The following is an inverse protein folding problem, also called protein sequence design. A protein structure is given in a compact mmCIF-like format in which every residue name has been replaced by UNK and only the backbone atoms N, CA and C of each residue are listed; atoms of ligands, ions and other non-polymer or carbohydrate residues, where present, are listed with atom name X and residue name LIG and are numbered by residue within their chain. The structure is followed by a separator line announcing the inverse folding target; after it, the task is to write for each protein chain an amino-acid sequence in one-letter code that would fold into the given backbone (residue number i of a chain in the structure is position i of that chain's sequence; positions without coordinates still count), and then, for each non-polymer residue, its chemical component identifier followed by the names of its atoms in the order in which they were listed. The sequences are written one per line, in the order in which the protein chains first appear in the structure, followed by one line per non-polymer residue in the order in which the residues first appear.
data_IF_412566555242
#
_entry.id   IF_412566555242
#
_cell.length_a   1.000
_cell.length_b   1.000
_cell.length_c   1.000
_cell.angle_alpha   90.00
_cell.angle_beta   90.00
_cell.angle_gamma   90.00
#
_symmetry.space_group_name_H-M   'P 1'
#
loop_
_entity.id
_entity.type
_entity.pdbx_description
1 polymer ?
#
# COMPACT_ATOMS: atom_id res chain seq x y z
N UNK A 1 14.05 32.60 -53.23
CA UNK A 1 12.30 32.50 -52.77
C UNK A 1 12.08 33.72 -52.21
N UNK A 2 10.58 34.57 -52.53
CA UNK A 2 10.19 35.65 -52.66
C UNK A 2 9.72 35.72 -50.77
N UNK A 3 9.83 37.21 -50.88
CA UNK A 3 8.97 37.50 -49.16
C UNK A 3 7.77 36.64 -48.74
N UNK A 4 7.04 36.85 -49.63
CA UNK A 4 5.88 36.21 -49.26
C UNK A 4 5.56 34.77 -49.19
N UNK A 5 6.69 34.10 -49.79
CA UNK A 5 6.64 32.73 -49.95
C UNK A 5 7.59 32.01 -48.85
N UNK A 6 8.22 33.10 -48.55
CA UNK A 6 9.14 32.69 -46.83
C UNK A 6 8.15 33.15 -45.55
N UNK A 7 7.18 34.14 -45.85
CA UNK A 7 6.50 34.76 -44.87
C UNK A 7 5.25 33.48 -44.23
N UNK A 8 4.97 32.97 -45.69
CA UNK A 8 4.01 31.24 -45.20
C UNK A 8 4.35 30.35 -45.15
N UNK A 9 5.76 29.72 -45.34
CA UNK A 9 6.53 28.71 -45.11
C UNK A 9 6.39 28.81 -43.42
N UNK A 10 7.37 30.32 -43.28
CA UNK A 10 7.29 30.56 -41.49
C UNK A 10 6.41 30.59 -40.66
N UNK A 11 4.94 30.94 -41.25
CA UNK A 11 3.85 30.68 -40.72
C UNK A 11 3.59 28.81 -39.87
N UNK A 12 3.55 28.53 -41.28
CA UNK A 12 3.75 27.02 -40.78
C UNK A 12 4.45 26.42 -40.21
N UNK A 13 5.57 26.75 -39.96
CA UNK A 13 6.99 26.35 -39.31
C UNK A 13 6.57 26.44 -37.89
N UNK A 14 5.84 28.05 -37.14
CA UNK A 14 4.92 28.07 -36.32
C UNK A 14 4.06 27.51 -35.52
N UNK A 15 2.99 26.60 -36.66
CA UNK A 15 1.75 25.78 -36.14
C UNK A 15 2.47 24.51 -36.06
N UNK A 16 2.83 24.19 -36.69
CA UNK A 16 3.77 22.79 -37.01
C UNK A 16 3.71 22.10 -35.21
N UNK A 17 4.95 22.68 -34.64
CA UNK A 17 5.68 22.62 -33.53
C UNK A 17 4.26 22.26 -32.31
N UNK A 18 3.22 23.15 -32.45
CA UNK A 18 2.47 23.26 -31.33
C UNK A 18 1.55 22.08 -31.93
N UNK A 19 1.30 21.54 -32.79
CA UNK A 19 0.26 20.37 -33.14
C UNK A 19 0.90 19.15 -32.60
N UNK A 20 2.31 18.86 -32.96
CA UNK A 20 3.05 17.82 -32.85
C UNK A 20 3.13 17.60 -31.16
N UNK A 21 3.51 18.47 -30.44
CA UNK A 21 3.82 18.99 -28.80
C UNK A 21 1.91 18.15 -28.69
N UNK A 22 1.06 18.66 -29.16
CA UNK A 22 -0.27 18.59 -28.28
C UNK A 22 -0.47 16.59 -28.81
N UNK A 23 -0.26 16.38 -30.00
CA UNK A 23 -0.31 15.16 -30.04
C UNK A 23 1.03 14.27 -29.31
N UNK A 24 1.67 14.74 -29.06
CA UNK A 24 2.62 14.04 -28.25
C UNK A 24 2.04 13.49 -26.86
N UNK A 25 1.67 14.73 -26.08
CA UNK A 25 1.38 15.10 -24.82
C UNK A 25 0.33 13.84 -25.13
N UNK A 26 -0.86 13.80 -25.65
CA UNK A 26 -1.81 12.78 -26.20
C UNK A 26 -1.17 11.59 -25.53
N UNK A 27 -0.46 11.44 -26.43
CA UNK A 27 0.57 9.65 -26.37
C UNK A 27 0.77 9.83 -25.17
N UNK A 28 1.72 10.54 -24.56
CA UNK A 28 2.56 10.47 -23.37
C UNK A 28 1.02 10.31 -22.29
N UNK A 29 0.16 11.15 -22.03
CA UNK A 29 -0.60 10.58 -21.54
C UNK A 29 -1.83 9.45 -21.43
N UNK A 30 -1.96 8.85 -22.52
CA UNK A 30 -2.37 7.92 -22.46
C UNK A 30 -1.54 6.21 -21.99
N UNK A 31 -0.20 7.01 -21.84
CA UNK A 31 0.99 5.73 -21.43
C UNK A 31 0.91 6.22 -19.83
N UNK A 32 0.31 6.83 -19.06
CA UNK A 32 0.31 6.77 -17.46
C UNK A 32 -1.50 7.00 -17.14
N UNK A 33 -2.13 7.31 -17.94
CA UNK A 33 -3.71 7.26 -17.99
C UNK A 33 -4.54 6.27 -19.28
N UNK A 34 -5.77 6.03 -18.44
CA UNK A 34 -6.59 5.24 -19.55
C UNK A 34 -6.90 6.08 -20.42
N UNK A 35 -6.98 5.94 -21.75
CA UNK A 35 -7.97 6.81 -22.64
C UNK A 35 -9.34 7.08 -21.90
N UNK A 36 -9.94 8.46 -21.38
CA UNK A 36 -10.78 9.20 -21.01
C UNK A 36 -11.40 10.19 -21.95
N UNK A 37 -12.68 10.13 -22.58
CA UNK A 37 -13.52 11.73 -22.78
C UNK A 37 -12.92 12.94 -22.58
N UNK A 38 -12.18 12.66 -21.14
CA UNK A 38 -11.78 14.03 -20.53
C UNK A 38 -10.00 14.34 -21.41
N UNK A 39 -9.38 13.86 -21.81
CA UNK A 39 -8.44 14.09 -22.44
C UNK A 39 -8.14 15.08 -23.65
N UNK A 40 -9.53 14.53 -24.75
CA UNK A 40 -9.67 15.81 -25.27
C UNK A 40 -9.88 16.89 -25.15
N UNK A 41 -10.39 17.77 -23.76
CA UNK A 41 -10.60 18.84 -23.15
C UNK A 41 -9.04 19.28 -23.14
N UNK A 42 -8.15 18.41 -22.41
CA UNK A 42 -6.87 18.65 -22.19
C UNK A 42 -6.19 19.36 -23.02
N UNK A 43 -6.30 18.16 -24.57
CA UNK A 43 -5.62 18.41 -25.72
C UNK A 43 -6.25 20.00 -26.33
N UNK A 44 -7.56 20.36 -26.03
CA UNK A 44 -8.24 21.61 -26.54
C UNK A 44 -7.18 22.53 -25.76
N UNK A 45 -7.47 22.77 -23.96
CA UNK A 45 -6.92 23.89 -23.44
C UNK A 45 -5.19 24.21 -23.91
N UNK A 46 -4.38 23.00 -24.50
CA UNK A 46 -3.58 23.00 -24.60
C UNK A 46 -3.24 23.78 -26.06
N UNK A 47 -3.84 23.05 -26.77
CA UNK A 47 -4.31 23.89 -28.29
C UNK A 47 -4.52 25.54 -28.44
N UNK A 48 -5.64 25.47 -27.47
CA UNK A 48 -6.05 27.17 -26.88
C UNK A 48 -4.91 28.22 -27.10
N UNK A 49 -4.65 27.66 -25.65
CA UNK A 49 -3.54 28.36 -25.17
C UNK A 49 -2.23 28.70 -25.91
N UNK A 50 -1.89 27.70 -26.33
CA UNK A 50 -0.85 27.44 -27.68
C UNK A 50 -0.93 29.08 -28.54
N UNK A 51 -1.91 28.50 -28.97
CA UNK A 51 -2.46 29.57 -30.18
C UNK A 51 -2.53 31.06 -29.63
N UNK A 52 -3.13 31.10 -28.97
CA UNK A 52 -3.86 32.63 -28.06
C UNK A 52 -2.50 33.25 -27.98
N UNK A 53 -2.10 32.55 -26.73
CA UNK A 53 -0.23 32.91 -26.04
C UNK A 53 0.82 33.20 -27.45
N UNK A 54 0.82 32.24 -28.43
CA UNK A 54 1.38 32.82 -29.74
C UNK A 54 0.93 33.96 -30.48
N UNK A 55 -0.09 34.75 -30.03
CA UNK A 55 -0.62 35.56 -30.83
C UNK A 55 -0.90 36.65 -30.15
N UNK A 56 -0.22 36.95 -28.79
CA UNK A 56 -0.52 38.18 -28.02
C UNK A 56 0.53 38.36 -27.31
N UNK A 57 1.39 37.08 -27.44
CA UNK A 57 2.97 37.50 -26.46
C UNK A 57 3.90 37.08 -27.51
N UNK A 58 4.66 38.45 -27.34
CA UNK A 58 5.75 38.70 -28.66
C UNK A 58 6.95 38.06 -27.50
N UNK A 59 6.73 37.49 -26.50
CA UNK A 59 7.98 36.85 -25.43
C UNK A 59 7.36 35.62 -24.91
N UNK A 60 8.46 35.30 -24.38
CA UNK A 60 8.73 33.79 -24.83
C UNK A 60 8.36 32.65 -24.21
N UNK A 61 9.12 31.73 -24.11
CA UNK A 61 8.31 30.14 -24.06
C UNK A 61 7.88 29.54 -22.66
N UNK A 62 8.53 30.88 -21.48
CA UNK A 62 8.54 30.08 -20.08
C UNK A 62 6.93 30.97 -19.94
N UNK A 63 6.43 31.69 -19.85
CA UNK A 63 5.05 32.46 -19.39
C UNK A 63 3.61 31.20 -20.28
N UNK A 64 4.12 31.32 -21.59
CA UNK A 64 3.44 30.30 -22.12
C UNK A 64 2.98 29.09 -21.68
N UNK A 65 4.48 28.33 -21.58
CA UNK A 65 4.15 27.31 -20.55
C UNK A 65 3.73 27.03 -19.05
N UNK A 66 3.82 27.84 -18.34
CA UNK A 66 3.78 28.08 -17.01
C UNK A 66 1.96 28.27 -16.66
N UNK A 67 1.87 28.83 -17.99
CA UNK A 67 -0.20 29.37 -17.61
C UNK A 67 -0.84 28.20 -18.32
N UNK A 68 -0.34 27.48 -19.09
CA UNK A 68 -1.07 26.39 -19.87
C UNK A 68 -1.06 24.87 -18.80
N UNK A 69 0.18 25.01 -17.83
CA UNK A 69 0.93 24.12 -17.09
C UNK A 69 -0.61 24.32 -15.90
N UNK A 70 -0.80 25.36 -15.26
CA UNK A 70 -1.27 25.97 -14.26
C UNK A 70 -2.79 25.89 -14.79
N UNK A 71 -3.35 25.96 -15.80
CA UNK A 71 -5.05 25.27 -16.67
C UNK A 71 -4.99 23.89 -16.32
N UNK A 72 -4.00 23.24 -17.24
CA UNK A 72 -4.28 21.91 -17.43
C UNK A 72 -4.27 21.54 -15.66
N UNK A 73 -3.78 21.55 -15.14
CA UNK A 73 -3.67 21.30 -13.53
C UNK A 73 -5.05 21.58 -12.73
N UNK A 74 -5.34 22.87 -13.11
CA UNK A 74 -6.63 23.41 -12.07
C UNK A 74 -7.74 22.44 -13.04
N UNK A 75 -7.91 22.48 -14.46
CA UNK A 75 -8.64 21.23 -14.47
C UNK A 75 -8.63 19.61 -14.16
N UNK A 76 -7.26 19.04 -13.91
CA UNK A 76 -7.28 18.03 -13.62
C UNK A 76 -7.21 17.92 -11.95
N UNK A 77 -7.11 18.70 -10.85
CA UNK A 77 -7.91 19.35 -9.52
C UNK A 77 -9.24 18.86 -9.89
N UNK A 78 -10.23 19.49 -10.99
CA UNK A 78 -11.38 19.50 -10.48
C UNK A 78 -11.57 18.07 -11.06
N UNK A 79 -11.18 17.32 -12.18
CA UNK A 79 -11.75 16.01 -12.72
C UNK A 79 -11.08 15.05 -11.96
N UNK A 80 -9.78 14.99 -11.73
CA UNK A 80 -9.14 13.95 -10.87
C UNK A 80 -8.41 13.81 -10.04
N UNK A 81 -9.30 14.34 -8.62
CA UNK A 81 -8.61 14.67 -7.58
C UNK A 81 -7.59 13.59 -7.50
N UNK A 82 -7.76 12.27 -7.20
CA UNK A 82 -7.15 10.68 -6.58
C UNK A 82 -5.69 10.82 -7.39
N UNK A 83 -5.58 11.45 -8.76
CA UNK A 83 -4.61 11.21 -9.39
C UNK A 83 -4.28 12.41 -9.83
N UNK A 84 -3.63 13.40 -9.40
CA UNK A 84 -2.98 14.83 -9.70
C UNK A 84 -1.94 14.55 -9.50
N UNK A 85 -1.13 13.71 -8.67
CA UNK A 85 0.16 13.84 -8.72
C UNK A 85 0.97 13.24 -10.23
N UNK A 86 -0.17 12.07 -10.95
CA UNK A 86 0.23 11.96 -12.30
C UNK A 86 0.54 13.05 -12.87
N UNK A 87 -0.47 13.78 -12.72
CA UNK A 87 -1.06 14.88 -14.35
C UNK A 87 0.37 15.65 -14.05
N UNK A 88 0.85 16.36 -12.39
CA UNK A 88 2.64 16.84 -12.38
C UNK A 88 3.12 16.65 -13.31
N UNK A 89 3.07 15.16 -12.84
CA UNK A 89 4.73 14.11 -13.11
C UNK A 89 4.82 14.57 -14.78
N UNK A 90 3.98 13.72 -15.19
CA UNK A 90 3.18 14.15 -16.63
C UNK A 90 3.29 15.31 -17.51
N UNK A 91 3.42 16.65 -16.88
CA UNK A 91 3.48 17.48 -17.33
C UNK A 91 4.80 18.12 -17.48
N UNK A 92 5.75 17.78 -16.25
CA UNK A 92 6.87 18.42 -16.10
C UNK A 92 7.76 17.26 -16.58
N UNK A 93 7.70 16.15 -17.12
CA UNK A 93 8.22 15.26 -18.14
C UNK A 93 7.94 15.54 -19.25
N UNK A 94 6.46 15.93 -19.68
CA UNK A 94 6.57 16.42 -21.11
C UNK A 94 7.84 17.58 -21.21
N UNK A 95 7.46 19.14 -20.33
CA UNK A 95 7.88 20.09 -20.81
C UNK A 95 9.25 20.33 -20.69
N UNK A 96 9.96 19.09 -19.93
CA UNK A 96 11.24 18.43 -19.92
C UNK A 96 11.84 18.23 -21.40
N UNK A 97 10.71 17.27 -22.23
CA UNK A 97 11.10 16.45 -23.17
C UNK A 97 11.19 17.48 -24.24
N UNK A 98 10.41 18.50 -24.46
CA UNK A 98 10.03 19.83 -25.09
C UNK A 98 11.68 20.79 -24.95
N UNK A 99 11.93 20.88 -24.22
CA UNK A 99 13.20 21.26 -23.74
C UNK A 99 14.00 21.07 -24.11
N UNK A 100 14.77 20.06 -23.98
CA UNK A 100 16.06 18.87 -23.94
C UNK A 100 16.12 18.90 -25.83
N UNK A 101 14.86 18.70 -26.25
CA UNK A 101 14.55 18.07 -27.42
C UNK A 101 14.99 19.71 -28.36
N UNK A 102 14.67 20.54 -28.12
CA UNK A 102 14.64 21.94 -29.03
C UNK A 102 16.12 22.02 -28.34
N UNK A 103 16.88 22.11 -27.65
CA UNK A 103 18.42 22.54 -26.79
C UNK A 103 19.37 21.56 -28.03
N UNK A 104 18.82 20.27 -28.01
CA UNK A 104 19.66 19.75 -29.04
C UNK A 104 19.11 19.82 -30.48
N UNK A 105 18.03 19.84 -30.91
CA UNK A 105 17.30 20.97 -32.29
C UNK A 105 18.29 21.78 -32.65
N UNK A 106 18.71 23.05 -31.76
CA UNK A 106 19.57 23.91 -31.94
C UNK A 106 20.53 24.10 -31.97
N UNK A 107 21.18 23.18 -31.36
CA UNK A 107 22.45 23.21 -31.37
C UNK A 107 22.89 22.50 -33.10
N UNK A 108 22.14 21.38 -33.44
CA UNK A 108 22.26 21.14 -35.10
C UNK A 108 22.05 21.71 -36.04
N UNK A 109 21.03 22.36 -35.54
CA UNK A 109 20.86 23.86 -36.27
C UNK A 109 22.07 24.67 -36.30
N UNK A 110 22.46 25.55 -35.14
CA UNK A 110 23.68 26.16 -34.97
C UNK A 110 24.97 25.42 -36.29
N UNK A 111 25.18 24.01 -35.86
CA UNK A 111 26.20 23.42 -36.62
C UNK A 111 26.15 23.31 -38.10
N UNK A 112 25.05 23.99 -38.61
CA UNK A 112 24.84 24.04 -40.44
C UNK A 112 24.26 25.78 -40.63
N UNK A 113 24.36 26.37 -39.59
CA UNK A 113 23.83 27.59 -40.31
C UNK A 113 25.10 28.29 -41.11
N UNK A 114 26.69 27.93 -40.88
CA UNK A 114 27.24 28.67 -41.32
C UNK A 114 27.61 28.24 -42.89
N UNK A 115 27.26 26.98 -42.69
CA UNK A 115 27.39 26.02 -44.10
C UNK A 115 26.06 26.52 -45.24
N UNK A 116 25.31 26.87 -44.34
CA UNK A 116 24.27 27.25 -45.45
C UNK A 116 24.42 28.93 -45.72
N UNK A 117 24.79 29.52 -45.25
CA UNK A 117 25.32 30.71 -45.72
C UNK A 117 26.21 31.12 -45.94
N UNK A 118 27.14 30.43 -46.22
CA UNK A 118 28.91 29.72 -46.59
C UNK A 118 28.74 30.71 -48.30
N UNK A 119 29.18 31.37 -48.91
CA UNK A 119 29.50 32.01 -50.06
C UNK A 119 28.38 33.21 -50.54
N UNK A 120 27.19 33.90 -49.92
CA UNK A 120 26.62 34.19 -50.10
C UNK A 120 27.46 36.21 -50.65
N UNK A 121 26.73 36.47 -51.81
CA UNK A 121 27.54 37.43 -51.96
C UNK A 121 26.72 38.34 -52.10
N UNK A 122 26.64 39.83 -51.26
CA UNK A 122 25.45 40.61 -50.72
C UNK A 122 25.32 41.80 -51.92
N UNK A 123 26.26 41.56 -52.65
CA UNK A 123 26.30 42.13 -54.49
C UNK A 123 25.43 41.23 -55.68
N UNK A 124 25.32 40.40 -55.26
CA UNK A 124 24.40 39.39 -56.33
C UNK A 124 22.96 39.77 -56.37
N UNK A 125 22.71 39.77 -57.21
CA UNK A 125 20.82 39.92 -57.74
C UNK A 125 20.10 39.16 -56.45
N UNK A 126 20.54 37.89 -56.58
CA UNK A 126 20.01 36.81 -56.03
C UNK A 126 20.61 36.94 -54.73
N UNK A 127 20.99 37.89 -53.85
CA UNK A 127 21.40 37.70 -52.30
C UNK A 127 20.04 37.17 -51.58
N UNK A 128 18.79 38.56 -51.93
CA UNK A 128 17.79 38.13 -51.20
C UNK A 128 17.04 37.09 -50.98
N UNK A 129 16.93 36.17 -52.46
CA UNK A 129 16.57 35.28 -52.66
C UNK A 129 17.48 33.86 -52.27
N UNK A 130 18.51 34.02 -52.33
CA UNK A 130 19.65 33.20 -51.42
C UNK A 130 19.50 33.00 -49.76
N UNK A 131 18.98 34.32 -49.06
CA UNK A 131 18.67 34.18 -47.69
C UNK A 131 17.35 33.53 -47.42
N UNK A 132 16.38 34.34 -48.14
CA UNK A 132 14.96 33.58 -47.71
C UNK A 132 15.05 31.75 -47.22
N UNK A 133 16.05 31.70 -48.88
CA UNK A 133 15.65 30.60 -49.03
C UNK A 133 17.10 29.70 -47.74
N UNK A 134 17.94 30.32 -47.65
CA UNK A 134 19.02 29.83 -46.55
C UNK A 134 17.95 29.72 -45.18
N UNK A 135 16.98 30.88 -44.78
CA UNK A 135 16.04 30.78 -43.69
C UNK A 135 15.00 29.70 -43.71
N UNK A 136 14.85 29.11 -44.77
CA UNK A 136 13.94 28.34 -44.82
C UNK A 136 14.39 26.83 -44.35
N UNK A 137 15.49 26.55 -45.22
CA UNK A 137 16.35 24.99 -44.89
C UNK A 137 16.51 25.18 -43.86
N UNK A 138 17.43 26.12 -43.18
CA UNK A 138 17.69 26.14 -41.92
C UNK A 138 16.61 25.71 -40.53
N UNK A 139 15.04 26.45 -41.05
CA UNK A 139 14.57 26.13 -40.10
C UNK A 139 13.63 24.96 -40.25
N UNK A 140 13.37 24.29 -41.69
CA UNK A 140 13.40 22.81 -42.16
C UNK A 140 13.99 21.96 -40.95
N UNK A 141 15.76 22.39 -41.15
CA UNK A 141 16.73 21.34 -40.25
C UNK A 141 16.24 21.32 -38.56
N UNK A 142 15.68 22.88 -38.16
CA UNK A 142 15.42 22.67 -36.74
C UNK A 142 14.19 21.92 -36.45
N UNK A 143 13.19 22.11 -37.10
CA UNK A 143 12.22 21.26 -37.02
C UNK A 143 12.06 19.67 -37.57
N UNK A 144 12.64 19.32 -38.63
CA UNK A 144 13.18 18.17 -38.71
C UNK A 144 13.89 17.15 -37.73
N UNK A 145 15.11 18.05 -37.09
CA UNK A 145 15.91 17.56 -35.72
C UNK A 145 14.97 17.54 -34.51
N UNK A 146 14.09 18.56 -34.26
CA UNK A 146 13.41 18.68 -32.92
C UNK A 146 12.57 17.33 -32.99
N UNK A 147 11.75 16.98 -34.30
CA UNK A 147 10.53 16.11 -34.11
C UNK A 147 11.24 14.49 -34.06
N UNK A 148 12.16 14.75 -34.64
CA UNK A 148 13.04 13.26 -34.55
C UNK A 148 13.63 12.82 -33.30
N UNK A 149 13.76 13.88 -32.52
CA UNK A 149 14.62 13.49 -31.16
C UNK A 149 13.00 13.80 -30.74
N UNK A 150 11.96 14.46 -30.64
CA UNK A 150 11.11 14.44 -29.44
C UNK A 150 10.31 13.05 -29.56
N UNK A 151 10.36 12.44 -31.11
CA UNK A 151 9.71 11.32 -31.32
C UNK A 151 10.68 10.00 -30.92
N UNK A 152 11.99 9.97 -30.21
CA UNK A 152 12.76 8.90 -29.85
C UNK A 152 12.55 9.02 -28.68
N UNK A 153 12.68 10.49 -27.86
CA UNK A 153 12.46 10.37 -26.38
C UNK A 153 11.33 9.92 -25.94
N UNK A 154 9.99 10.36 -26.34
CA UNK A 154 8.71 10.08 -26.13
C UNK A 154 8.66 8.20 -26.39
N UNK A 155 8.53 7.82 -27.61
CA UNK A 155 9.37 6.11 -27.84
C UNK A 155 9.71 5.38 -27.06
N UNK A 156 10.64 6.01 -26.06
CA UNK A 156 11.55 5.42 -25.00
C UNK A 156 10.56 4.91 -24.03
N UNK A 157 10.15 5.99 -23.34
CA UNK A 157 9.31 6.20 -22.21
C UNK A 157 8.36 5.39 -22.98
N UNK A 158 7.66 5.32 -24.03
CA UNK A 158 6.15 3.94 -24.23
C UNK A 158 6.65 2.75 -23.83
N UNK A 159 7.89 2.75 -24.36
CA UNK A 159 8.45 1.21 -24.39
C UNK A 159 9.01 0.85 -22.94
N UNK A 160 9.25 1.91 -21.91
CA UNK A 160 9.48 1.36 -20.56
C UNK A 160 8.72 1.29 -19.51
N UNK A 161 7.85 2.49 -19.76
CA UNK A 161 6.16 2.47 -18.55
C UNK A 161 5.19 1.71 -19.06
N UNK A 162 5.32 0.81 -17.85
CA UNK A 162 4.37 -0.30 -17.65
C UNK A 162 3.46 -0.13 -17.21
N UNK A 163 1.83 -0.03 -17.25
CA UNK A 163 0.66 0.05 -17.11
C UNK A 163 0.48 -1.21 -15.34
N UNK A 164 -0.36 -1.06 -14.42
CA UNK A 164 -1.25 0.31 -14.26
C UNK A 164 0.43 1.16 -13.71
N UNK A 165 0.66 2.59 -13.95
CA UNK A 165 1.55 3.01 -13.21
C UNK A 165 1.56 4.17 -12.10
N UNK A 166 1.87 3.71 -10.89
CA UNK A 166 1.11 4.25 -9.59
C UNK A 166 2.34 5.33 -8.86
N UNK A 167 1.82 6.71 -9.27
CA UNK A 167 2.69 7.21 -8.17
C UNK A 167 1.91 7.94 -6.60
N UNK A 168 2.80 8.46 -5.60
CA UNK A 168 2.49 8.73 -4.71
C UNK A 168 3.00 10.34 -4.62
N UNK A 169 2.41 11.35 -3.76
CA UNK A 169 3.30 12.35 -4.25
C UNK A 169 4.73 12.53 -3.88
N UNK A 170 5.20 11.60 -2.39
CA UNK A 170 6.79 11.07 -2.61
C UNK A 170 7.42 11.02 -3.78
N UNK A 171 7.06 10.46 -4.12
CA UNK A 171 7.84 9.51 -5.72
C UNK A 171 7.53 10.64 -6.49
N UNK A 172 6.48 11.58 -6.40
CA UNK A 172 6.45 12.14 -8.17
C UNK A 172 7.06 13.43 -7.45
N UNK A 173 7.56 13.96 -6.45
CA UNK A 173 8.57 14.91 -6.09
C UNK A 173 10.18 14.53 -6.37
N UNK A 174 10.41 13.52 -6.05
CA UNK A 174 11.52 12.44 -6.64
C UNK A 174 11.73 12.44 -7.59
N UNK A 175 10.66 11.79 -8.58
CA UNK A 175 10.63 11.57 -10.12
C UNK A 175 11.12 13.05 -10.80
N UNK A 176 10.35 14.28 -10.01
CA UNK A 176 10.48 15.48 -10.78
C UNK A 176 11.33 16.25 -10.52
N UNK A 177 12.27 15.96 -9.91
CA UNK A 177 13.40 16.85 -9.36
C UNK A 177 14.67 16.87 -10.82
N UNK A 178 14.91 15.82 -11.48
CA UNK A 178 15.50 15.82 -12.50
C UNK A 178 14.44 16.84 -13.81
N UNK A 179 13.44 16.25 -13.91
CA UNK A 179 12.96 17.32 -14.75
C UNK A 179 12.63 18.64 -14.50
N UNK A 180 12.84 19.11 -13.45
CA UNK A 180 12.86 20.42 -12.98
C UNK A 180 14.28 21.18 -13.60
N UNK A 181 15.15 20.31 -12.83
CA UNK A 181 16.85 20.77 -13.19
C UNK A 181 16.70 20.32 -14.79
N UNK A 182 16.76 19.63 -15.44
CA UNK A 182 16.83 19.81 -17.09
C UNK A 182 16.23 20.65 -17.49
N UNK A 183 14.68 21.09 -17.01
CA UNK A 183 13.78 22.34 -17.56
C UNK A 183 15.19 23.76 -17.67
N UNK A 184 15.39 23.84 -15.97
CA UNK A 184 15.84 25.17 -15.55
C UNK A 184 17.34 24.96 -16.44
N UNK A 185 18.34 23.99 -16.45
CA UNK A 185 19.55 23.92 -17.63
C UNK A 185 19.19 24.28 -18.91
N UNK A 186 18.49 23.75 -19.42
CA UNK A 186 17.76 24.81 -20.92
C UNK A 186 17.89 25.76 -20.87
N UNK A 187 16.44 26.22 -19.87
CA UNK A 187 16.45 27.99 -20.21
C UNK A 187 17.66 28.67 -19.81
N UNK A 188 18.15 28.14 -18.55
CA UNK A 188 19.39 29.30 -18.53
C UNK A 188 20.60 29.02 -19.46
N UNK A 189 20.79 27.96 -20.40
CA UNK A 189 21.38 28.31 -21.33
C UNK A 189 20.85 28.70 -22.62
N UNK A 190 19.47 28.82 -22.68
CA UNK A 190 18.63 29.88 -23.94
C UNK A 190 18.87 31.12 -23.56
N UNK A 191 19.00 31.32 -22.30
CA UNK A 191 19.11 32.55 -21.94
C UNK A 191 21.09 33.61 -22.33
N UNK A 192 21.29 32.27 -22.49
CA UNK A 192 22.66 32.69 -22.29
C UNK A 192 23.19 32.48 -23.77
N UNK A 193 22.73 31.82 -24.65
CA UNK A 193 22.79 31.68 -25.99
C UNK A 193 23.06 33.31 -26.52
N UNK A 194 21.95 33.67 -26.16
CA UNK A 194 21.62 34.88 -27.04
C UNK A 194 21.97 35.72 -25.88
N UNK A 195 23.06 37.09 -26.06
CA UNK A 195 22.99 38.00 -24.72
C UNK A 195 22.99 39.60 -26.17
N UNK A 196 21.91 40.57 -25.39
CA UNK A 196 22.20 41.70 -25.63
C UNK A 196 22.76 42.80 -25.41
N UNK A 197 23.71 43.03 -25.73
CA UNK A 197 24.82 44.48 -25.08
C UNK A 197 24.32 45.78 -25.68
N UNK A 198 24.42 47.11 -25.24
CA UNK A 198 24.35 48.19 -25.81
C UNK A 198 25.28 48.27 -27.50
N UNK A 199 24.44 48.27 -28.28
CA UNK A 199 24.93 48.00 -29.80
C UNK A 199 25.53 46.87 -30.83
N UNK A 200 24.85 45.70 -29.71
CA UNK A 200 24.70 44.26 -30.60
C UNK A 200 24.43 43.17 -29.84
N UNK A 201 23.66 42.18 -31.17
CA UNK A 201 23.43 40.73 -30.18
C UNK A 201 24.69 40.20 -30.36
N UNK A 202 25.36 39.86 -29.57
CA UNK A 202 26.36 38.34 -29.10
C UNK A 202 25.95 36.81 -28.86
N UNK A 203 26.08 36.16 -29.92
CA UNK A 203 26.06 34.60 -29.74
C UNK A 203 26.64 33.83 -29.01
N UNK A 204 26.40 33.25 -27.87
CA UNK A 204 27.45 32.22 -27.02
C UNK A 204 28.10 31.18 -28.12
N UNK A 205 27.79 31.19 -28.98
CA UNK A 205 27.88 30.37 -29.92
C UNK A 205 29.32 30.49 -31.09
N UNK A 206 28.91 31.59 -31.19
CA UNK A 206 30.15 32.53 -32.12
C UNK A 206 31.55 32.50 -31.13
N UNK A 207 31.43 33.23 -29.93
CA UNK A 207 32.47 33.25 -28.72
C UNK A 207 33.48 31.45 -28.21
N UNK A 208 32.46 30.61 -28.27
CA UNK A 208 32.23 29.36 -28.10
C UNK A 208 32.31 28.16 -28.53
N UNK A 209 32.74 27.75 -29.65
CA UNK A 209 32.27 26.48 -30.22
C UNK A 209 31.83 25.25 -29.68
N UNK A 210 32.62 25.09 -28.78
CA UNK A 210 32.49 24.39 -27.67
C UNK A 210 31.43 23.52 -27.27
N UNK A 211 30.69 24.95 -26.91
CA UNK A 211 29.43 24.54 -25.87
C UNK A 211 28.03 23.73 -27.50
N UNK A 212 28.59 24.17 -29.06
CA UNK A 212 27.50 23.14 -29.47
C UNK A 212 27.45 21.72 -29.48
N UNK A 213 28.66 21.34 -28.70
CA UNK A 213 28.62 19.76 -28.67
C UNK A 213 28.21 19.21 -27.34
N UNK A 214 28.79 20.23 -26.28
CA UNK A 214 28.80 20.07 -24.69
C UNK A 214 27.32 20.07 -24.41
N UNK A 215 26.42 21.05 -24.43
CA UNK A 215 24.95 21.01 -24.94
C UNK A 215 24.13 20.21 -24.76
N UNK A 216 23.86 19.38 -26.19
CA UNK A 216 23.44 18.66 -26.50
C UNK A 216 23.93 17.27 -25.48
N UNK A 217 25.38 17.37 -24.85
CA UNK A 217 25.82 15.73 -24.41
C UNK A 217 24.79 15.74 -22.85
N UNK A 218 24.97 17.12 -22.27
CA UNK A 218 24.37 17.63 -20.84
C UNK A 218 22.81 16.91 -21.04
N UNK A 219 21.64 17.48 -22.30
CA UNK A 219 20.76 17.01 -22.42
C UNK A 219 20.50 15.41 -22.64
N UNK A 220 21.13 15.11 -23.42
CA UNK A 220 21.04 13.21 -23.84
C UNK A 220 21.42 12.57 -22.02
N UNK A 221 22.58 13.24 -21.24
CA UNK A 221 22.72 12.42 -19.65
C UNK A 221 21.47 12.83 -18.90
N UNK A 222 20.91 14.22 -18.90
CA UNK A 222 19.75 14.65 -17.97
C UNK A 222 18.44 13.55 -18.45
N UNK A 223 18.29 13.16 -19.48
CA UNK A 223 17.49 12.29 -20.29
C UNK A 223 18.10 11.00 -19.52
N UNK A 224 19.02 10.17 -19.92
CA UNK A 224 19.50 8.88 -19.93
C UNK A 224 19.03 8.59 -18.43
N UNK A 225 19.64 9.65 -17.17
CA UNK A 225 19.18 9.89 -16.18
C UNK A 225 17.57 9.94 -15.36
N UNK A 226 16.91 10.59 -16.45
CA UNK A 226 15.54 10.48 -16.05
C UNK A 226 14.81 8.84 -16.67
N UNK A 227 15.09 8.27 -17.72
CA UNK A 227 14.70 7.18 -18.10
C UNK A 227 15.43 6.31 -17.02
N UNK A 228 16.09 6.25 -16.43
CA UNK A 228 16.93 5.18 -15.20
C UNK A 228 16.48 5.64 -14.16
N UNK A 229 15.53 6.59 -13.86
CA UNK A 229 15.23 6.97 -12.51
C UNK A 229 13.67 5.86 -12.61
N UNK A 230 12.97 6.40 -13.56
CA UNK A 230 11.21 5.78 -14.08
C UNK A 230 11.59 4.09 -14.35
N UNK A 231 13.06 3.79 -14.88
CA UNK A 231 13.13 2.47 -14.65
C UNK A 231 13.35 1.55 -13.34
N UNK A 232 14.31 2.30 -12.80
CA UNK A 232 14.71 1.78 -11.15
C UNK A 232 13.51 1.61 -10.55
N UNK A 233 12.22 3.07 -10.44
CA UNK A 233 11.20 2.91 -9.82
C UNK A 233 10.52 2.18 -10.31
N UNK A 234 10.08 1.71 -11.06
CA UNK A 234 8.87 0.65 -11.53
C UNK A 234 9.89 -0.81 -11.24
N UNK A 235 11.23 -1.12 -11.01
CA UNK A 235 11.43 -2.48 -10.52
C UNK A 235 11.51 -2.43 -9.13
N UNK A 236 11.76 -1.54 -8.67
CA UNK A 236 11.56 -0.94 -7.23
C UNK A 236 9.89 -1.47 -6.53
N UNK A 237 8.94 -0.82 -7.39
CA UNK A 237 7.69 -1.55 -7.19
C UNK A 237 7.35 -2.67 -7.43
N UNK A 238 7.74 -3.11 -8.54
CA UNK A 238 7.50 -4.55 -8.67
C UNK A 238 8.04 -5.55 -7.64
N UNK A 239 9.19 -5.18 -6.91
CA UNK A 239 10.06 -6.17 -6.19
C UNK A 239 9.29 -5.62 -4.72
N UNK A 240 8.61 -4.49 -4.33
CA UNK A 240 8.12 -4.46 -3.24
C UNK A 240 6.89 -5.06 -2.91
N UNK A 241 5.95 -4.97 -4.48
CA UNK A 241 5.20 -5.95 -4.61
C UNK A 241 5.45 -7.28 -4.29
N UNK A 242 6.26 -8.41 -4.89
CA UNK A 242 6.46 -9.67 -4.68
C UNK A 242 6.28 -9.68 -3.26
N UNK A 243 7.87 -8.75 -2.65
CA UNK A 243 7.84 -8.95 -1.19
C UNK A 243 6.36 -8.93 -0.32
N UNK A 244 5.89 -8.37 -0.61
CA UNK A 244 4.61 -8.56 -0.05
C UNK A 244 3.73 -9.42 -0.22
N UNK A 245 3.73 -10.30 -1.00
CA UNK A 245 2.97 -11.23 -1.56
C UNK A 245 3.38 -12.55 -1.09
N UNK A 246 5.01 -12.27 -0.77
CA UNK A 246 5.80 -13.59 -0.09
C UNK A 246 5.33 -13.72 0.86
N UNK A 247 5.12 -12.27 2.18
CA UNK A 247 5.34 -11.98 3.41
C UNK A 247 3.85 -12.81 3.70
N UNK A 248 2.50 -12.31 2.78
CA UNK A 248 1.23 -12.88 3.24
C UNK A 248 0.97 -14.27 2.88
N UNK A 249 2.11 -15.13 1.92
CA UNK A 249 2.01 -16.57 1.63
C UNK A 249 2.92 -17.61 2.96
N UNK A 250 4.00 -16.45 3.71
CA UNK A 250 4.27 -16.97 4.77
C UNK A 250 3.72 -16.99 6.40
N UNK A 251 2.46 -16.26 6.36
CA UNK A 251 2.03 -15.97 7.27
C UNK A 251 0.79 -16.91 7.19
N UNK A 252 0.50 -17.16 6.13
CA UNK A 252 -0.61 -17.99 5.66
C UNK A 252 -0.35 -19.60 5.95
N UNK A 253 0.66 -19.83 5.64
CA UNK A 253 1.51 -21.44 5.83
C UNK A 253 1.65 -21.70 7.14
N UNK A 254 2.29 -20.45 7.96
CA UNK A 254 2.08 -20.14 9.02
C UNK A 254 1.19 -20.56 10.40
N UNK A 255 0.51 -20.21 9.72
CA UNK A 255 -1.38 -20.07 10.58
C UNK A 255 -1.74 -21.54 10.13
N UNK A 256 -1.74 -21.85 8.57
CA UNK A 256 -2.10 -23.55 8.83
C UNK A 256 -1.73 -24.78 9.56
N UNK A 257 0.27 -24.55 9.91
CA UNK A 257 1.03 -25.35 10.77
C UNK A 257 0.09 -25.04 11.67
N UNK A 258 -0.12 -24.09 12.57
CA UNK A 258 -0.23 -24.18 13.75
C UNK A 258 -1.91 -24.75 14.00
N UNK A 259 -2.98 -24.60 13.00
CA UNK A 259 -3.94 -25.19 12.60
C UNK A 259 -3.89 -27.13 12.67
N UNK A 260 -2.82 -27.42 12.32
CA UNK A 260 -2.77 -28.87 12.06
C UNK A 260 -1.77 -29.33 13.27
N UNK A 261 -1.19 -28.83 13.70
CA UNK A 261 -0.51 -28.77 15.33
C UNK A 261 -1.97 -29.51 16.44
N UNK A 262 -3.09 -27.90 16.07
CA UNK A 262 -4.03 -28.38 16.96
C UNK A 262 -4.75 -29.41 17.00
N UNK A 263 -4.76 -29.72 15.69
CA UNK A 263 -6.02 -30.99 15.27
C UNK A 263 -5.00 -32.03 15.23
N UNK A 264 -3.61 -32.19 15.17
CA UNK A 264 -2.84 -33.86 15.59
C UNK A 264 -3.40 -33.42 17.19
N UNK A 265 -3.21 -32.75 18.17
CA UNK A 265 -3.01 -32.75 19.41
C UNK A 265 -4.45 -33.41 19.69
N UNK A 266 -5.79 -32.65 18.89
CA UNK A 266 -7.28 -33.23 19.21
C UNK A 266 -6.93 -34.57 18.94
N UNK A 267 -6.82 -35.11 17.94
CA UNK A 267 -7.06 -36.68 17.32
C UNK A 267 -6.28 -36.97 18.32
N UNK A 268 -4.84 -37.13 18.95
CA UNK A 268 -3.89 -37.75 19.95
C UNK A 268 -4.85 -38.06 20.97
N UNK A 269 -6.23 -36.72 21.60
CA UNK A 269 -6.52 -37.10 23.08
C UNK A 269 -7.90 -37.80 22.45
N UNK A 270 -8.88 -37.97 21.39
CA UNK A 270 -9.65 -38.76 21.00
C UNK A 270 -8.66 -40.23 21.42
N UNK A 271 -7.92 -40.62 20.47
CA UNK A 271 -6.81 -41.95 20.80
C UNK A 271 -7.00 -42.48 21.75
N UNK A 272 -6.27 -41.30 22.50
CA UNK A 272 -6.42 -41.88 24.21
C UNK A 272 -7.71 -42.21 24.81
N UNK A 273 -8.31 -41.25 25.16
CA UNK A 273 -9.81 -41.97 25.57
C UNK A 273 -10.57 -43.11 24.48
N UNK A 274 -10.45 -43.15 23.20
CA UNK A 274 -10.23 -44.41 23.02
C UNK A 274 -10.24 -45.81 23.44
N UNK A 275 -8.70 -45.84 23.20
CA UNK A 275 -8.00 -46.50 23.99
C UNK A 275 -8.03 -46.93 25.46
N UNK A 276 -8.74 -46.18 26.30
CA UNK A 276 -9.44 -46.02 28.05
C UNK A 276 -10.52 -47.00 27.67
N UNK A 277 -11.53 -46.32 26.56
CA UNK A 277 -12.71 -47.13 26.39
C UNK A 277 -12.51 -48.43 26.21
N UNK A 278 -11.66 -48.56 25.14
CA UNK A 278 -11.44 -50.06 24.97
C UNK A 278 -11.34 -51.32 26.28
N UNK A 279 -10.54 -50.49 26.98
CA UNK A 279 -9.56 -51.61 27.93
C UNK A 279 -10.83 -51.63 29.07
N UNK A 280 -11.54 -50.43 29.57
CA UNK A 280 -13.03 -50.76 30.01
C UNK A 280 -13.66 -52.00 29.70
N UNK A 281 -14.13 -51.96 28.39
CA UNK A 281 -14.79 -52.85 27.47
C UNK A 281 -14.07 -54.11 27.40
N UNK A 282 -13.08 -54.08 27.61
CA UNK A 282 -11.77 -55.72 27.79
C UNK A 282 -12.35 -55.81 29.17
N UNK A 283 -12.29 -55.09 30.42
CA UNK A 283 -11.94 -55.84 31.55
C UNK A 283 -13.52 -56.14 31.83
N UNK A 284 -14.82 -55.51 31.77
CA UNK A 284 -15.80 -55.94 31.98
C UNK A 284 -16.41 -57.18 31.26
N UNK A 285 -16.01 -57.39 29.55
CA UNK A 285 -16.49 -58.94 29.17
C UNK A 285 -15.45 -59.82 30.17
N UNK A 286 -14.12 -59.55 30.17
CA UNK A 286 -13.31 -60.68 31.15
C UNK A 286 -14.43 -60.64 32.09
N UNK A 287 -14.41 -60.50 32.94
CA UNK A 287 -15.38 -60.42 34.08
C UNK A 287 -16.61 -61.28 33.77
N UNK A 288 -17.57 -60.92 32.84
CA UNK A 288 -18.64 -60.75 32.54
C UNK A 288 -18.50 -62.90 31.95
N UNK A 289 -16.93 -63.16 31.12
CA UNK A 289 -16.62 -64.44 30.51
C UNK A 289 -16.13 -65.32 31.86
N UNK A 290 -15.63 -64.71 33.04
CA UNK A 290 -15.34 -65.49 33.94
C UNK A 290 -16.61 -65.74 35.09
N UNK A 291 -18.01 -65.59 35.06
CA UNK A 291 -19.64 -65.54 35.77
C UNK A 291 -19.50 -64.81 36.84
N UNK A 292 -18.47 -63.85 37.05
CA UNK A 292 -18.12 -62.87 38.39
C UNK A 292 -18.95 -61.53 38.08
N UNK A 293 -20.45 -61.89 38.58
CA UNK A 293 -20.89 -60.80 38.41
C UNK A 293 -21.16 -59.42 39.20
N UNK A 294 -20.73 -60.03 40.62
CA UNK A 294 -20.98 -59.24 41.41
C UNK A 294 -19.70 -58.31 41.06
N UNK A 295 -18.48 -58.92 40.86
CA UNK A 295 -17.41 -57.71 40.53
C UNK A 295 -17.62 -57.21 39.38
N UNK A 296 -18.68 -57.46 38.04
CA UNK A 296 -19.00 -56.58 37.38
C UNK A 296 -19.97 -55.21 37.60
N UNK A 297 -20.40 -55.66 38.98
CA UNK A 297 -21.63 -55.07 39.20
C UNK A 297 -20.67 -53.44 40.46
N UNK A 298 -19.67 -53.85 40.64
CA UNK A 298 -18.89 -53.52 41.33
C UNK A 298 -17.78 -52.51 40.51
N UNK A 299 -17.58 -52.91 39.55
CA UNK A 299 -16.64 -52.32 38.54
C UNK A 299 -17.47 -51.18 37.89
N UNK A 300 -18.58 -51.67 37.04
CA UNK A 300 -19.34 -50.33 36.81
C UNK A 300 -19.53 -49.21 37.62
N UNK A 301 -20.18 -49.71 38.82
CA UNK A 301 -20.17 -48.35 39.98
C UNK A 301 -18.90 -47.71 39.96
N UNK A 302 -17.98 -48.61 40.36
CA UNK A 302 -16.56 -47.68 40.59
C UNK A 302 -16.04 -46.80 39.04
N UNK A 303 -16.81 -47.29 38.00
CA UNK A 303 -16.42 -46.34 36.38
C UNK A 303 -17.80 -45.11 36.99
N UNK A 304 -18.86 -45.52 37.12
CA UNK A 304 -19.97 -44.40 37.39
C UNK A 304 -19.48 -43.51 38.68
N UNK A 305 -18.93 -44.13 39.66
CA UNK A 305 -18.21 -43.10 40.68
C UNK A 305 -16.92 -42.35 40.10
N UNK A 306 -16.38 -42.67 38.70
CA UNK A 306 -15.10 -42.11 38.86
C UNK A 306 -15.62 -41.19 37.24
N UNK A 307 -16.36 -41.41 36.62
CA UNK A 307 -17.46 -40.10 35.66
C UNK A 307 -18.19 -39.51 36.92
N UNK A 308 -18.77 -39.68 38.15
CA UNK A 308 -19.63 -38.94 38.46
C UNK A 308 -19.07 -37.98 39.83
N UNK A 309 -17.17 -38.63 40.21
CA UNK A 309 -16.18 -37.62 40.64
C UNK A 309 -15.73 -36.91 39.67
N UNK A 310 -15.69 -36.96 38.57
CA UNK A 310 -16.45 -35.70 37.91
C UNK A 310 -17.47 -34.77 38.30
N UNK A 311 -17.63 -34.86 39.51
CA UNK A 311 -18.45 -33.60 39.90
C UNK A 311 -18.52 -32.66 39.46
N UNK A 312 -19.06 -31.96 38.16
CA UNK A 312 -19.09 -30.80 37.98
C UNK A 312 -19.52 -29.80 39.10
N UNK A 313 -18.86 -29.05 39.78
CA UNK A 313 -19.41 -28.31 40.76
C UNK A 313 -20.60 -27.13 40.54
N UNK A 314 -20.47 -26.76 38.83
CA UNK A 314 -21.29 -25.71 37.95
C UNK A 314 -21.62 -26.71 36.75
N UNK A 315 -22.77 -26.83 36.60
CA UNK A 315 -23.44 -27.27 35.41
C UNK A 315 -24.12 -25.87 34.78
N UNK A 316 -23.63 -25.74 33.57
CA UNK A 316 -24.08 -24.70 32.77
C UNK A 316 -25.01 -24.83 31.40
N UNK A 317 -25.25 -26.04 31.52
CA UNK A 317 -26.50 -26.10 30.42
C UNK A 317 -25.51 -26.62 29.08
N UNK A 318 -24.55 -26.82 29.32
CA UNK A 318 -23.77 -27.27 27.87
C UNK A 318 -22.70 -27.76 28.10
N UNK A 319 -22.41 -29.46 27.45
CA UNK A 319 -21.33 -29.94 27.78
C UNK A 319 -19.72 -29.41 28.23
N UNK A 320 -19.55 -28.88 26.82
CA UNK A 320 -18.15 -28.28 26.35
C UNK A 320 -18.18 -27.21 27.73
N UNK A 321 -18.76 -26.01 27.61
CA UNK A 321 -18.78 -25.16 29.10
C UNK A 321 -18.66 -25.57 30.28
N UNK A 322 -19.31 -26.27 30.00
CA UNK A 322 -19.24 -27.41 31.62
C UNK A 322 -17.90 -28.04 32.48
N UNK A 323 -17.32 -28.48 30.95
CA UNK A 323 -15.70 -29.16 31.20
C UNK A 323 -14.71 -28.10 31.24
N UNK A 324 -14.91 -27.15 30.45
CA UNK A 324 -14.03 -25.75 30.60
C UNK A 324 -13.82 -25.02 31.93
N UNK A 325 -15.23 -24.73 32.31
CA UNK A 325 -15.14 -24.07 33.37
C UNK A 325 -15.21 -24.98 34.67
N UNK A 326 -15.12 -26.51 34.80
CA UNK A 326 -14.86 -27.26 35.78
C UNK A 326 -13.20 -27.57 35.92
N UNK A 327 -12.70 -27.82 34.90
CA UNK A 327 -11.19 -27.90 34.90
C UNK A 327 -10.35 -26.17 34.86
N UNK A 328 -10.94 -25.01 35.21
CA UNK A 328 -10.51 -23.81 35.30
C UNK A 328 -10.76 -23.27 36.82
N UNK A 329 -11.92 -24.14 37.20
CA UNK A 329 -12.36 -24.18 38.54
C UNK A 329 -11.35 -24.90 39.49
N UNK A 330 -10.92 -26.14 39.06
CA UNK A 330 -10.25 -27.11 39.95
C UNK A 330 -8.22 -26.50 39.89
N UNK A 331 -7.72 -26.13 38.71
CA UNK A 331 -7.06 -25.02 38.71
C UNK A 331 -6.72 -23.95 39.16
N UNK A 332 -7.92 -23.21 39.21
CA UNK A 332 -8.08 -21.79 40.51
C UNK A 332 -8.27 -22.71 41.87
N UNK A 333 -8.30 -23.27 42.43
CA UNK A 333 -8.90 -23.49 43.24
C UNK A 333 -7.12 -24.35 44.35
N UNK A 334 -6.68 -25.18 43.17
CA UNK A 334 -5.09 -25.56 43.86
C UNK A 334 -4.19 -24.36 43.92
N UNK A 335 -4.40 -23.47 43.60
CA UNK A 335 -3.98 -21.98 43.19
C UNK A 335 -4.13 -21.19 44.32
N UNK A 336 -5.34 -21.77 44.89
CA UNK A 336 -6.30 -20.48 46.33
C UNK A 336 -6.72 -19.19 46.04
N UNK A 337 -7.11 -19.56 44.58
CA UNK A 337 -7.82 -18.68 44.19
C UNK A 337 -9.73 -18.30 44.40
N UNK A 338 -9.97 -18.08 45.06
CA UNK A 338 -11.47 -17.77 44.83
C UNK A 338 -11.93 -17.37 43.51
N UNK A 339 -13.11 -19.05 43.73
CA UNK A 339 -13.30 -18.30 41.92
C UNK A 339 -15.15 -18.62 41.95
N UNK A 340 -15.66 -17.41 41.60
CA UNK A 340 -17.29 -17.59 41.60
C UNK A 340 -17.64 -17.23 40.12
N UNK A 341 -18.92 -18.62 39.97
CA UNK A 341 -18.94 -18.79 39.01
C UNK A 341 -20.90 -18.21 38.55
N UNK A 342 -21.38 -17.45 37.77
CA UNK A 342 -22.65 -17.35 37.50
C UNK A 342 -22.90 -17.47 35.76
N UNK A 343 -22.80 -18.17 35.67
CA UNK A 343 -22.35 -19.17 34.00
C UNK A 343 -24.41 -19.83 33.93
N UNK A 344 -25.03 -19.69 32.94
CA UNK A 344 -25.51 -20.15 32.63
C UNK A 344 -26.42 -20.18 30.77
N UNK A 345 -25.63 -21.22 30.46
CA UNK A 345 -25.62 -20.81 29.20
C UNK A 345 -26.97 -21.58 28.56
N UNK A 346 -27.35 -22.51 28.93
CA UNK A 346 -28.54 -23.50 28.40
C UNK A 346 -28.16 -23.95 26.91
N UNK A 347 -29.30 -24.36 26.04
CA UNK A 347 -29.26 -24.48 24.73
C UNK A 347 -29.48 -23.30 24.06
N UNK A 348 -28.21 -23.29 23.25
CA UNK A 348 -28.03 -21.84 22.22
C UNK A 348 -27.95 -22.94 21.03
N UNK A 349 -28.77 -22.44 20.04
CA UNK A 349 -28.22 -22.54 18.42
C UNK A 349 -27.49 -22.00 17.35
N UNK A 350 -27.48 -20.44 17.55
CA UNK A 350 -26.60 -19.41 17.16
C UNK A 350 -25.60 -19.15 17.62
N UNK A 351 -25.17 -19.40 18.55
CA UNK A 351 -23.66 -19.40 19.12
C UNK A 351 -22.88 -20.74 19.02
N UNK A 352 -21.57 -21.13 18.47
CA UNK A 352 -21.23 -22.20 19.17
C UNK A 352 -20.22 -22.18 20.00
N UNK A 353 -20.84 -23.68 21.05
CA UNK A 353 -19.91 -24.10 21.85
C UNK A 353 -18.67 -23.82 22.02
N UNK A 354 -18.25 -24.55 20.51
CA UNK A 354 -16.61 -24.24 20.63
C UNK A 354 -15.95 -22.79 20.88
N UNK A 355 -16.32 -21.94 19.90
CA UNK A 355 -16.12 -20.61 20.24
C UNK A 355 -16.31 -19.89 21.29
N UNK A 356 -17.32 -19.99 22.09
CA UNK A 356 -17.58 -19.92 23.51
C UNK A 356 -16.19 -20.53 24.13
N UNK A 357 -16.01 -21.68 23.54
CA UNK A 357 -14.85 -22.32 24.70
C UNK A 357 -13.60 -21.93 24.53
N UNK A 358 -13.30 -21.21 23.23
CA UNK A 358 -12.06 -20.29 22.92
C UNK A 358 -11.95 -19.24 24.16
N UNK A 359 -13.23 -18.08 24.05
CA UNK A 359 -13.30 -17.52 24.35
C UNK A 359 -13.03 -17.68 26.35
N UNK A 360 -13.54 -18.82 26.92
CA UNK A 360 -13.71 -18.81 28.02
C UNK A 360 -12.34 -19.41 28.65
N UNK A 361 -11.79 -20.06 27.24
CA UNK A 361 -10.07 -20.57 27.83
C UNK A 361 -9.09 -19.93 28.17
N UNK A 362 -9.35 -18.83 27.05
CA UNK A 362 -8.33 -17.66 27.16
C UNK A 362 -8.64 -16.81 27.90
N UNK A 363 -9.74 -16.25 28.06
CA UNK A 363 -10.43 -15.25 29.39
C UNK A 363 -9.80 -15.95 30.86
N UNK A 364 -10.45 -17.15 31.39
CA UNK A 364 -9.58 -17.60 32.29
C UNK A 364 -8.10 -17.81 32.94
N UNK A 365 -7.86 -18.57 31.77
CA UNK A 365 -6.36 -18.81 31.24
C UNK A 365 -5.94 -17.78 32.41
N UNK A 366 -5.87 -16.00 31.68
CA UNK A 366 -5.38 -14.86 31.52
C UNK A 366 -5.82 -14.62 33.14
N UNK A 367 -6.86 -14.50 33.71
CA UNK A 367 -7.40 -14.51 34.95
C UNK A 367 -6.26 -15.55 36.15
N UNK A 368 -6.67 -16.75 35.84
CA UNK A 368 -5.51 -17.26 36.98
C UNK A 368 -4.36 -16.91 37.03
N UNK A 369 -3.69 -16.86 35.61
CA UNK A 369 -1.79 -16.47 35.54
C UNK A 369 -1.57 -15.22 36.87
N UNK A 370 -2.63 -14.36 36.05
CA UNK A 370 -2.84 -12.57 36.95
C UNK A 370 -2.76 -12.68 38.22
N UNK A 371 -3.92 -14.02 38.64
CA UNK A 371 -3.65 -13.83 40.28
C UNK A 371 -2.57 -14.52 40.86
N UNK A 372 -2.22 -15.94 40.12
CA UNK A 372 -1.09 -16.37 40.69
C UNK A 372 0.24 -15.37 41.09
N UNK A 373 0.39 -14.24 40.38
CA UNK A 373 1.29 -13.35 41.17
C UNK A 373 0.78 -12.36 42.04
N UNK A 374 0.11 -13.04 42.62
CA UNK A 374 -0.33 -11.91 43.94
C UNK A 374 -0.24 -12.77 45.30
N UNK A 375 -0.54 -12.02 46.39
CA UNK A 375 -0.60 -13.12 47.17
C UNK A 375 -1.96 -13.96 47.71
N UNK A 376 -2.15 -14.89 48.10
CA UNK A 376 -2.91 -15.97 48.16
C UNK A 376 -4.33 -15.49 48.84
N UNK A 377 -4.63 -14.61 49.87
CA UNK A 377 -5.56 -13.59 49.97
C UNK A 377 -6.78 -12.75 49.04
N UNK A 378 -5.63 -12.00 48.42
CA UNK A 378 -6.10 -11.14 47.42
C UNK A 378 -6.66 -11.15 46.22
N UNK A 379 -6.40 -13.29 45.92
CA UNK A 379 -6.87 -14.19 44.64
C UNK A 379 -8.53 -14.07 44.65
N UNK A 380 -8.85 -13.67 43.55
CA UNK A 380 -10.73 -13.81 43.37
C UNK A 380 -10.61 -13.87 41.27
N UNK A 381 -11.65 -14.42 40.87
CA UNK A 381 -11.68 -14.95 39.62
C UNK A 381 -13.43 -14.65 39.76
N UNK A 382 -14.02 -13.78 39.19
CA UNK A 382 -15.68 -13.71 38.75
C UNK A 382 -16.17 -13.87 37.77
N UNK A 383 -16.71 -14.52 37.10
CA UNK A 383 -17.71 -15.59 35.54
C UNK A 383 -18.91 -15.28 35.87
N UNK A 384 -19.21 -14.07 34.59
CA UNK A 384 -20.52 -14.30 34.57
C UNK A 384 -20.92 -13.65 32.89
N UNK A 385 -22.18 -14.63 33.26
CA UNK A 385 -22.51 -14.99 31.38
C UNK A 385 -24.08 -14.18 31.81
N UNK A 386 -24.17 -12.69 30.99
CA UNK A 386 -25.88 -11.77 30.79
C UNK A 386 -26.27 -12.28 29.42
N UNK A 387 -27.73 -12.53 29.56
CA UNK A 387 -28.38 -12.48 28.15
C UNK A 387 -29.00 -10.97 28.21
N UNK A 388 -28.83 -10.14 27.32
CA UNK A 388 -29.24 -8.70 27.46
C UNK A 388 -30.20 -8.25 25.51
N UNK A 389 -31.28 -8.77 25.45
CA UNK A 389 -31.80 -8.57 24.14
C UNK A 389 -31.03 -9.34 23.33
N UNK A 390 -30.33 -9.39 22.17
CA UNK A 390 -30.16 -10.07 21.12
C UNK A 390 -28.91 -10.01 21.14
N UNK A 391 -27.77 -10.20 22.42
CA UNK A 391 -26.31 -10.15 22.66
C UNK A 391 -26.18 -11.24 24.05
N UNK A 392 -25.18 -12.20 24.15
CA UNK A 392 -24.80 -12.61 24.85
C UNK A 392 -23.44 -12.20 25.18
N UNK A 393 -23.30 -11.33 26.66
CA UNK A 393 -22.06 -10.67 27.27
C UNK A 393 -21.48 -11.93 28.45
N UNK A 394 -19.91 -12.27 28.18
CA UNK A 394 -19.17 -12.72 28.99
C UNK A 394 -18.25 -12.29 29.66
N UNK A 395 -18.59 -12.14 30.47
CA UNK A 395 -17.90 -11.21 31.55
C UNK A 395 -16.81 -11.85 32.51
N UNK A 396 -15.41 -12.11 32.48
CA UNK A 396 -14.53 -12.25 33.43
C UNK A 396 -14.05 -10.80 33.91
N UNK A 397 -13.67 -10.68 35.55
CA UNK A 397 -13.41 -10.07 36.09
C UNK A 397 -12.30 -10.85 37.49
N UNK A 398 -11.09 -10.34 38.26
CA UNK A 398 -9.88 -10.73 38.55
C UNK A 398 -9.50 -9.86 39.30
N UNK A 399 -8.81 -10.36 39.99
CA UNK A 399 -7.29 -9.46 40.41
C UNK A 399 -6.25 -9.27 39.84
N UNK A 400 -5.51 -8.45 39.85
CA UNK A 400 -3.97 -8.40 39.45
C UNK A 400 -3.14 -6.94 40.11
N UNK A 401 -1.87 -7.18 39.80
CA UNK A 401 -0.56 -6.90 40.33
C UNK A 401 -0.87 -5.21 40.01
N UNK A 402 -2.35 -5.00 38.88
CA UNK A 402 -1.77 -3.50 38.66
C UNK A 402 -0.39 -2.70 37.56
N UNK A 403 -0.21 -3.90 36.87
CA UNK A 403 0.48 -3.71 35.96
C UNK A 403 0.46 -4.02 34.78
N UNK A 404 0.01 -3.33 33.72
CA UNK A 404 -0.86 -3.37 32.20
C UNK A 404 0.53 -2.66 31.62
N UNK A 405 1.15 -3.13 30.30
CA UNK A 405 1.81 -2.64 29.44
C UNK A 405 1.03 -2.28 27.99
N UNK A 406 0.91 -1.33 27.43
CA UNK A 406 -0.13 -1.17 26.70
C UNK A 406 0.64 -1.15 25.10
N UNK A 407 0.65 -1.41 24.30
CA UNK A 407 1.18 -1.36 22.67
C UNK A 407 0.62 0.05 22.80
N UNK A 408 1.59 0.81 22.01
CA UNK A 408 1.61 2.34 21.25
C UNK A 408 0.57 2.42 20.08
N UNK A 409 -0.81 2.97 20.29
CA UNK A 409 -2.48 2.79 19.39
C UNK A 409 -2.97 1.28 19.81
N UNK A 410 -2.54 0.29 20.81
CA UNK A 410 -3.00 -0.95 20.64
C UNK A 410 -4.79 -0.76 21.69
N UNK A 411 -5.42 -1.48 21.04
CA UNK A 411 -6.51 -1.69 22.08
C UNK A 411 -6.55 -2.65 23.36
N UNK A 412 -5.61 -3.72 22.99
CA UNK A 412 -4.95 -4.98 23.80
C UNK A 412 -3.88 -4.50 24.73
N UNK A 413 -3.88 -5.14 25.78
CA UNK A 413 -2.65 -4.86 26.74
C UNK A 413 -1.46 -6.12 26.17
N UNK A 414 -0.26 -5.61 26.11
CA UNK A 414 0.69 -6.53 25.88
C UNK A 414 0.81 -7.29 27.16
N UNK A 415 1.32 -8.62 26.76
CA UNK A 415 2.06 -9.94 28.01
C UNK A 415 3.13 -9.71 28.39
N UNK A 416 2.98 -9.38 29.96
CA UNK A 416 4.39 -9.52 30.98
C UNK A 416 5.20 -11.10 30.58
N UNK A 417 4.64 -11.87 30.16
CA UNK A 417 5.60 -13.56 29.67
C UNK A 417 6.97 -12.90 29.20
N UNK A 418 8.17 -13.31 29.90
CA UNK A 418 9.48 -13.45 29.78
C UNK A 418 9.67 -14.39 29.11
N UNK A 419 9.88 -14.98 27.88
CA UNK A 419 10.33 -16.00 27.81
C UNK A 419 11.76 -16.67 27.43
N UNK A 420 12.89 -17.07 28.02
CA UNK A 420 13.81 -17.59 27.71
C UNK A 420 14.65 -17.89 26.69
N UNK A 421 14.02 -17.93 25.19
CA UNK A 421 14.15 -17.67 23.75
C UNK A 421 14.51 -16.68 23.29
N UNK A 422 15.19 -16.63 22.04
CA UNK A 422 15.56 -15.17 21.88
C UNK A 422 15.14 -14.33 20.52
N UNK A 423 15.08 -13.20 20.13
CA UNK A 423 13.60 -12.41 19.59
C UNK A 423 13.34 -12.40 18.66
N UNK A 424 12.96 -13.96 18.72
CA UNK A 424 12.57 -13.67 16.69
C UNK A 424 11.26 -14.32 16.72
N UNK A 425 10.66 -14.69 17.85
CA UNK A 425 8.98 -15.41 18.16
C UNK A 425 8.33 -14.93 19.29
N UNK A 426 7.99 -13.29 19.40
CA UNK A 426 7.17 -12.59 20.30
C UNK A 426 6.10 -12.82 20.32
N UNK A 427 5.17 -14.38 19.77
CA UNK A 427 3.79 -13.81 19.81
C UNK A 427 2.95 -14.14 21.10
N UNK A 428 3.25 -12.95 21.59
CA UNK A 428 2.56 -12.74 22.61
C UNK A 428 1.38 -11.95 22.94
N UNK A 429 0.29 -12.24 23.41
CA UNK A 429 -1.06 -11.26 23.27
C UNK A 429 -2.29 -12.19 22.25
N UNK A 430 -1.94 -13.12 21.99
CA UNK A 430 -2.67 -14.04 21.42
C UNK A 430 -4.21 -14.38 22.39
N UNK A 431 -4.06 -14.28 23.60
CA UNK A 431 -5.39 -15.04 23.70
C UNK A 431 -6.55 -13.43 23.95
N UNK A 432 -6.28 -12.71 24.35
CA UNK A 432 -6.93 -11.38 24.06
C UNK A 432 -7.81 -11.12 22.75
N UNK A 433 -6.66 -11.29 21.88
CA UNK A 433 -7.47 -11.85 20.17
C UNK A 433 -8.09 -12.44 19.42
N UNK A 434 -7.63 -13.14 19.64
CA UNK A 434 -8.86 -14.78 19.31
C UNK A 434 -9.89 -14.27 20.26
N UNK A 435 -10.05 -13.97 21.72
CA UNK A 435 -11.38 -13.48 22.11
C UNK A 435 -12.22 -12.11 20.86
N UNK A 436 -11.25 -11.96 20.77
CA UNK A 436 -11.59 -10.31 20.29
C UNK A 436 -12.22 -10.95 18.52
N UNK A 437 -11.34 -11.70 17.48
CA UNK A 437 -11.60 -12.01 16.55
C UNK A 437 -12.71 -13.08 16.67
N UNK A 438 -13.20 -13.56 18.29
CA UNK A 438 -14.69 -14.46 17.80
C UNK A 438 -15.68 -13.34 18.17
N UNK A 439 -15.33 -12.56 19.42
CA UNK A 439 -16.40 -11.41 19.25
C UNK A 439 -16.72 -10.62 18.11
N UNK A 440 -16.11 -10.28 16.62
CA UNK A 440 -15.90 -9.66 15.40
C UNK A 440 -16.96 -11.00 14.75
N UNK A 441 -16.53 -11.78 14.78
CA UNK A 441 -17.02 -12.90 14.31
C UNK A 441 -18.92 -12.78 13.89
N UNK A 442 -19.11 -12.77 15.35
CA UNK A 442 -20.40 -12.42 16.17
C UNK A 442 -20.99 -11.07 15.82
N UNK A 443 -20.63 -10.18 15.15
CA UNK A 443 -20.69 -8.70 14.85
C UNK A 443 -20.69 -8.05 16.35
N UNK A 444 -20.08 -8.74 17.46
CA UNK A 444 -19.79 -8.37 18.84
C UNK A 444 -18.59 -7.16 19.06
N UNK A 445 -18.36 -7.13 19.95
CA UNK A 445 -17.32 -6.22 20.49
C UNK A 445 -16.77 -7.02 22.05
N UNK A 446 -15.63 -6.64 22.45
CA UNK A 446 -15.10 -6.85 23.88
C UNK A 446 -14.26 -5.57 24.38
N UNK A 447 -14.25 -5.21 25.34
CA UNK A 447 -14.08 -4.08 26.38
C UNK A 447 -13.56 -4.60 27.26
N UNK A 448 -12.22 -4.06 27.86
CA UNK A 448 -11.33 -3.86 28.96
C UNK A 448 -11.47 -3.13 29.64
N UNK A 449 -12.10 -3.02 30.71
CA UNK A 449 -11.93 -2.36 31.95
C UNK A 449 -10.96 -2.84 32.88
N UNK A 450 -10.12 -1.55 33.68
CA UNK A 450 -8.74 -1.56 34.53
C UNK A 450 -9.20 -0.93 35.94
N UNK A 451 -9.70 -1.02 36.89
CA UNK A 451 -9.80 0.15 37.93
C UNK A 451 -9.15 -0.76 39.63
N UNK A 452 -7.82 0.20 39.89
CA UNK A 452 -7.40 -0.14 40.97
C UNK A 452 -6.28 -1.87 40.47
N UNK A 453 -6.69 -2.50 41.34
CA UNK A 453 -6.26 -3.97 40.97
C UNK A 453 -7.21 -5.13 40.87
N UNK A 454 -8.11 -4.04 39.72
CA UNK A 454 -9.73 -5.15 39.58
C UNK A 454 -9.12 -5.17 37.81
N UNK A 455 -8.98 -6.39 36.90
CA UNK A 455 -8.97 -6.44 35.35
C UNK A 455 -10.54 -7.26 35.21
N UNK A 456 -11.39 -6.41 34.05
CA UNK A 456 -11.95 -6.65 33.88
C UNK A 456 -11.99 -7.08 32.26
N UNK A 457 -12.80 -7.96 31.80
CA UNK A 457 -12.80 -8.34 30.24
C UNK A 457 -14.43 -8.25 30.13
N UNK A 458 -15.20 -7.78 29.01
CA UNK A 458 -16.48 -8.12 28.35
C UNK A 458 -16.32 -8.34 27.27
N UNK A 459 -16.22 -9.99 26.84
CA UNK A 459 -16.81 -10.59 25.32
C UNK A 459 -18.35 -10.66 25.12
N UNK A 460 -18.91 -9.46 23.92
CA UNK A 460 -20.38 -9.13 24.09
C UNK A 460 -20.32 -9.94 22.38
N UNK A 461 -21.58 -10.91 21.89
CA UNK A 461 -21.87 -11.59 21.01
C UNK A 461 -23.03 -11.68 20.60
N UNK A 462 -22.92 -11.41 18.96
CA UNK A 462 -24.31 -11.15 18.88
C UNK A 462 -25.10 -12.54 18.83
N UNK A 463 -26.57 -12.73 18.94
CA UNK A 463 -27.27 -13.78 19.06
C UNK A 463 -28.28 -13.43 17.38
N UNK A 464 -27.75 -14.20 16.71
CA UNK A 464 -29.01 -14.24 15.38
C UNK A 464 -30.49 -14.03 15.93
N UNK A 465 -31.54 -13.71 15.54
CA UNK A 465 -32.69 -14.20 15.45
C UNK A 465 -33.53 -15.00 14.68
N UNK A 466 -33.43 -16.37 15.51
CA UNK A 466 -34.41 -17.78 15.12
C UNK A 466 -35.52 -17.00 14.62
N UNK A 467 -35.81 -16.82 13.27
CA UNK A 467 -37.10 -16.30 12.69
C UNK A 467 -38.01 -17.39 12.57
#
# INVERSE_FOLDING_TARGET
MSQVTYEIIRKLFEIYPIILQIVLFLVLWNVFFRWEKGIWIVAGILAVMNICMGLWLEKPGVIRYTMSAVIVLGYCFCKYQKHLEKAVFILLLFYNFHALSYLIADSIYQCTVESIFRGLDVLSEEYIFRVYLGMAIGMGILLLSYTLVLLIMTGVVIKIVKKPFMLRWQETIFLSVLNIVGSMIVGISVDLSVVQIEGGVFLLYDDKQEMLWKLPIIAVLIYVGEISAIYIYQNYRKLQKERQKHFVEEQQVKAMKQRLEEAENFYGSIRRVRHEMKNHMTNIKGLVASEKYDEVESYIEKLDETIQTMDYKFNTGNAVTDVIINDKYQKAENAGISFQVKFNLGETDTISAFDIGIILNNLLDNAIEACEKLEQEQRYINLTLKKKNHFLLIEVENSFDGKVIWEDGGIVPMTTKQSDLPDILMEHGIGLKNVKDVADHYLGDMDIKIKNDVFKVTAMLQQKEIK
#
